data_IF_349808913108
#
_entry.id   IF_349808913108
#
_cell.length_a   1.000
_cell.length_b   1.000
_cell.length_c   1.000
_cell.angle_alpha   90.00
_cell.angle_beta   90.00
_cell.angle_gamma   90.00
#
_symmetry.space_group_name_H-M   'P 1'
#
loop_
_entity.id
_entity.type
_entity.pdbx_description
1 polymer ?
#
# COMPACT_ATOMS: atom_id res chain seq x y z
N UNK A 1 12.93 1.46 1.26
CA UNK A 1 11.41 1.05 0.86
C UNK A 1 10.85 0.93 2.01
N UNK A 2 9.20 1.09 2.01
CA UNK A 2 8.26 1.65 3.41
C UNK A 2 7.60 -0.19 3.33
N UNK A 3 7.54 -0.38 2.07
CA UNK A 3 7.16 -2.30 2.47
C UNK A 3 7.68 -2.84 1.27
N UNK A 4 8.98 -3.72 1.54
CA UNK A 4 9.34 -5.29 0.72
C UNK A 4 9.23 -5.65 1.15
N UNK A 5 8.56 -6.96 0.72
CA UNK A 5 8.57 -8.37 1.09
C UNK A 5 8.30 -9.30 -0.67
N UNK A 6 8.84 -10.30 -0.16
CA UNK A 6 8.92 -11.34 -1.06
C UNK A 6 9.08 -12.62 -0.71
N UNK A 7 8.68 -13.85 -0.95
CA UNK A 7 8.33 -15.04 -0.58
C UNK A 7 8.37 -16.13 -1.56
N UNK A 8 9.10 -17.42 -1.47
CA UNK A 8 8.83 -18.28 -2.54
C UNK A 8 7.78 -19.03 -2.26
N UNK A 9 7.38 -19.23 -1.03
CA UNK A 9 5.80 -20.08 -1.08
C UNK A 9 4.67 -19.30 -1.64
N UNK A 10 3.15 -20.23 -1.18
CA UNK A 10 2.48 -20.00 -2.33
C UNK A 10 1.17 -19.45 -1.12
N UNK A 11 1.53 -18.16 -0.47
CA UNK A 11 0.16 -17.42 0.04
C UNK A 11 -1.07 -17.57 -0.46
N UNK A 12 -0.89 -17.53 -1.70
CA UNK A 12 -2.35 -17.27 -2.27
C UNK A 12 -3.41 -18.44 -1.82
N UNK A 13 -3.12 -19.90 -2.01
CA UNK A 13 -3.53 -20.92 -1.45
C UNK A 13 -4.61 -21.10 0.26
N UNK A 14 -3.85 -20.35 0.75
CA UNK A 14 -4.28 -19.83 2.17
C UNK A 14 -5.40 -18.55 2.60
N UNK A 15 -5.05 -17.78 1.21
CA UNK A 15 -6.37 -16.87 1.56
C UNK A 15 -7.58 -17.15 0.99
N UNK A 16 -8.72 -16.69 2.05
CA UNK A 16 -9.89 -16.47 1.50
C UNK A 16 -11.00 -15.55 1.79
N UNK A 17 -12.41 -15.28 1.54
CA UNK A 17 -12.34 -14.30 1.46
C UNK A 17 -12.84 -13.47 2.64
N UNK A 18 -13.06 -14.13 3.57
CA UNK A 18 -13.59 -13.29 5.47
C UNK A 18 -12.32 -13.84 5.79
N UNK A 19 -10.98 -14.49 5.52
CA UNK A 19 -9.95 -14.55 6.31
C UNK A 19 -8.56 -13.82 5.04
N UNK A 20 -8.44 -12.48 4.53
CA UNK A 20 -7.49 -12.36 3.48
C UNK A 20 -6.31 -12.88 4.18
N UNK A 21 -4.77 -13.12 2.97
CA UNK A 21 -4.00 -13.68 3.83
C UNK A 21 -2.84 -12.04 4.25
N UNK A 22 -2.50 -12.03 5.57
CA UNK A 22 -1.79 -10.83 5.60
C UNK A 22 -0.56 -10.66 4.51
N UNK A 23 0.43 -11.21 3.79
CA UNK A 23 0.99 -10.42 2.11
C UNK A 23 0.32 -9.95 1.64
N UNK A 24 -1.12 -10.12 1.46
CA UNK A 24 -2.10 -9.43 0.23
C UNK A 24 -2.41 -8.15 0.81
N UNK A 25 -3.33 -8.18 2.13
CA UNK A 25 -3.97 -7.37 2.91
C UNK A 25 -3.01 -6.14 3.34
N UNK A 26 -1.70 -6.16 3.92
CA UNK A 26 -0.98 -5.58 4.10
C UNK A 26 -0.42 -4.66 3.26
N UNK A 27 0.02 -5.49 1.93
CA UNK A 27 0.34 -5.29 0.78
C UNK A 27 -0.42 -3.76 0.68
N UNK A 28 -1.78 -4.09 0.36
CA UNK A 28 -2.89 -2.78 -0.30
C UNK A 28 -2.89 -1.87 0.92
N UNK A 29 -3.10 -2.10 2.27
CA UNK A 29 -2.93 -1.22 3.17
C UNK A 29 -1.63 -0.11 3.10
N UNK A 30 -0.31 -0.55 3.00
CA UNK A 30 0.75 0.12 2.28
C UNK A 30 0.35 0.86 1.48
N UNK A 31 -0.03 0.37 0.45
CA UNK A 31 -0.29 1.03 -0.42
C UNK A 31 -1.15 2.48 -0.99
N UNK A 32 -2.11 2.13 0.15
CA UNK A 32 -3.43 3.22 0.42
C UNK A 32 -2.86 3.99 1.40
N UNK A 33 -1.64 4.05 2.29
CA UNK A 33 -1.12 4.87 3.05
C UNK A 33 -0.23 5.74 1.83
N UNK A 34 0.63 4.77 0.77
CA UNK A 34 1.18 5.46 0.20
C UNK A 34 0.59 6.61 -0.91
N UNK A 35 -0.34 6.45 -1.27
CA UNK A 35 -1.51 7.31 -2.48
C UNK A 35 -1.82 8.15 -1.52
N UNK A 36 -2.39 8.12 -0.14
CA UNK A 36 -2.74 9.62 0.92
C UNK A 36 -1.68 10.28 0.55
N UNK A 37 -0.26 9.77 1.39
CA UNK A 37 0.96 10.73 1.45
C UNK A 37 1.17 11.52 -0.05
N UNK A 38 1.05 10.78 -1.18
CA UNK A 38 1.03 10.77 -2.45
C UNK A 38 0.12 12.91 -2.79
N UNK A 39 -1.00 12.21 -2.84
CA UNK A 39 -2.37 13.25 -2.85
C UNK A 39 -2.14 14.49 -2.06
N UNK A 40 -1.16 13.96 -0.38
CA UNK A 40 -1.17 15.59 0.31
C UNK A 40 0.16 16.06 -0.11
N UNK A 41 1.29 15.78 -0.67
CA UNK A 41 1.82 16.27 -1.52
C UNK A 41 1.71 17.11 -3.06
N UNK A 42 0.67 15.95 -3.45
CA UNK A 42 0.38 17.17 -4.59
C UNK A 42 -0.80 18.08 -4.19
N UNK A 43 -1.54 18.43 -3.21
CA UNK A 43 -2.40 19.28 -3.12
C UNK A 43 -1.38 20.14 -2.44
N UNK A 44 -0.09 20.30 -1.51
CA UNK A 44 0.76 21.16 -1.53
C UNK A 44 1.95 22.08 -2.72
N UNK A 45 1.30 21.16 -3.51
CA UNK A 45 2.65 21.80 -4.79
C UNK A 45 1.89 23.03 -5.83
N UNK A 46 0.40 23.12 -5.00
CA UNK A 46 -0.56 23.97 -6.25
C UNK A 46 -0.71 25.54 -5.56
N UNK A 47 0.65 26.03 -4.91
CA UNK A 47 0.61 27.40 -4.24
C UNK A 47 2.06 27.89 -5.24
N UNK A 48 2.04 28.52 -6.15
CA UNK A 48 2.23 29.37 -6.95
C UNK A 48 2.84 31.06 -5.89
N UNK A 49 3.86 31.21 -4.81
CA UNK A 49 3.91 32.06 -4.37
C UNK A 49 4.15 33.64 -5.85
N UNK A 50 3.70 34.24 -5.87
CA UNK A 50 3.61 35.65 -6.66
C UNK A 50 5.83 36.13 -6.21
#
# INVERSE_FOLDING_TARGET
>A
HPYWVATQAHPEFKSRPDRPHPLFRELIAAALVNREKRLARAGSATVPSA
#
